data_IF_399563347118
#
_entry.id   IF_399563347118
#
_cell.length_a   1.000
_cell.length_b   1.000
_cell.length_c   1.000
_cell.angle_alpha   90.00
_cell.angle_beta   90.00
_cell.angle_gamma   90.00
#
_symmetry.space_group_name_H-M   'P 1'
#
loop_
_entity.id
_entity.type
_entity.pdbx_description
1 polymer ?
#
# COMPACT_ATOMS: atom_id res chain seq x y z
N UNK A 1 -10.69 -16.30 -0.19
CA UNK A 1 -10.51 -14.66 -0.16
C UNK A 1 -10.31 -13.49 -1.03
N UNK A 2 -11.11 -12.79 -1.02
CA UNK A 2 -10.80 -12.04 -2.48
C UNK A 2 -9.57 -10.79 -1.96
N UNK A 3 -8.63 -11.01 -2.69
CA UNK A 3 -7.32 -10.16 -2.35
C UNK A 3 -7.18 -9.26 -3.20
N UNK A 4 -6.45 -7.73 -2.55
CA UNK A 4 -6.43 -6.86 -3.56
C UNK A 4 -4.88 -6.22 -2.80
N UNK A 5 -3.64 -6.07 -4.05
CA UNK A 5 -2.84 -5.43 -3.64
C UNK A 5 -2.77 -3.65 -4.15
N UNK A 6 -2.43 -2.43 -2.94
CA UNK A 6 -1.56 -1.55 -2.71
C UNK A 6 0.03 -0.96 -3.18
N UNK A 7 0.28 -0.70 -4.70
CA UNK A 7 2.04 -0.56 -4.53
C UNK A 7 2.23 1.25 -3.77
N UNK A 8 2.13 0.58 -2.31
CA UNK A 8 2.64 2.25 -1.43
C UNK A 8 4.26 2.17 -2.14
N UNK A 9 5.15 1.84 -2.01
CA UNK A 9 6.53 1.87 -2.38
C UNK A 9 6.40 2.31 -3.36
N UNK A 10 6.22 4.10 -3.59
CA UNK A 10 6.45 4.62 -4.74
C UNK A 10 7.56 5.98 -4.83
N UNK A 11 8.66 5.34 -3.69
CA UNK A 11 9.97 6.14 -4.21
C UNK A 11 10.51 5.17 -5.00
N UNK A 12 10.64 4.33 -5.40
CA UNK A 12 11.16 3.14 -6.29
C UNK A 12 10.26 2.37 -7.03
N UNK A 13 10.45 3.24 -8.76
CA UNK A 13 9.51 3.08 -9.98
C UNK A 13 9.81 1.56 -9.83
N UNK A 14 11.02 0.45 -9.70
CA UNK A 14 10.68 -0.94 -9.27
C UNK A 14 10.39 -1.48 -8.62
N UNK A 15 9.60 -1.30 -7.72
CA UNK A 15 9.22 -1.62 -6.53
C UNK A 15 7.85 -1.86 -6.84
N UNK A 16 7.02 -0.66 -7.40
CA UNK A 16 5.59 -0.48 -7.85
C UNK A 16 5.56 -1.81 -9.24
N UNK A 17 6.58 -1.89 -10.19
CA UNK A 17 6.49 -2.94 -11.06
C UNK A 17 7.25 -4.23 -10.39
N UNK A 18 7.85 -4.47 -9.40
CA UNK A 18 8.00 -5.77 -8.66
C UNK A 18 6.45 -6.28 -8.32
N UNK A 19 5.69 -5.24 -7.65
CA UNK A 19 4.38 -5.93 -7.06
C UNK A 19 3.40 -5.91 -8.21
N UNK A 20 3.62 -5.25 -9.70
CA UNK A 20 2.74 -5.67 -10.55
C UNK A 20 2.73 -7.13 -10.92
N UNK A 21 4.47 -7.62 -11.20
CA UNK A 21 4.43 -8.88 -11.22
C UNK A 21 3.98 -9.94 -10.81
N UNK A 22 4.33 -9.31 -9.49
CA UNK A 22 3.71 -10.31 -7.83
C UNK A 22 2.06 -10.68 -8.07
N UNK A 23 1.12 -9.47 -8.35
CA UNK A 23 0.06 -9.30 -8.33
C UNK A 23 -0.98 -10.47 -10.37
N UNK A 24 -0.36 -9.88 -10.83
CA UNK A 24 -0.11 -10.64 -12.33
C UNK A 24 0.33 -11.61 -12.22
N UNK A 25 0.56 -12.82 -11.57
CA UNK A 25 1.36 -14.18 -10.81
C UNK A 25 0.49 -14.49 -9.90
N UNK A 26 -0.38 -14.08 -9.30
CA UNK A 26 -0.73 -14.14 -8.40
C UNK A 26 -2.72 -14.04 -8.84
N UNK A 27 -3.12 -13.36 -9.79
CA UNK A 27 -4.13 -13.05 -10.56
C UNK A 27 -4.74 -12.05 -9.67
N UNK A 28 -4.32 -11.17 -8.68
CA UNK A 28 -5.12 -10.46 -7.45
C UNK A 28 -5.19 -9.05 -8.42
N UNK A 29 -6.20 -8.05 -8.37
CA UNK A 29 -6.05 -6.98 -8.81
C UNK A 29 -5.26 -5.96 -7.70
N UNK A 30 -4.42 -4.96 -8.36
CA UNK A 30 -3.47 -4.04 -7.92
C UNK A 30 -3.96 -2.30 -8.42
N UNK A 31 -3.77 -1.98 -6.79
CA UNK A 31 -3.98 -0.34 -7.23
C UNK A 31 -2.09 0.15 -6.79
N UNK A 32 -2.03 1.14 -8.11
CA UNK A 32 -0.73 1.28 -8.03
C UNK A 32 -0.91 3.04 -8.39
N UNK A 33 0.41 4.10 -7.91
CA UNK A 33 0.21 5.36 -8.01
C UNK A 33 1.47 5.53 -8.97
N UNK A 34 1.99 6.89 -9.22
CA UNK A 34 3.01 7.47 -9.76
C UNK A 34 4.35 6.80 -9.19
N UNK A 35 5.59 6.58 -10.12
CA UNK A 35 6.60 6.58 -8.88
C UNK A 35 7.19 7.92 -8.47
N UNK A 36 7.77 8.15 -7.55
CA UNK A 36 7.46 9.81 -6.57
C UNK A 36 6.26 10.52 -6.09
N UNK A 37 4.94 9.18 -6.66
CA UNK A 37 3.61 9.90 -5.89
C UNK A 37 3.87 9.74 -4.27
N UNK A 38 2.53 10.49 -4.04
CA UNK A 38 1.80 9.73 -2.28
C UNK A 38 1.74 8.82 -2.40
N UNK A 39 2.52 7.60 -1.13
CA UNK A 39 2.62 6.56 -0.28
C UNK A 39 1.03 6.51 -0.18
N UNK A 40 0.83 7.71 1.02
CA UNK A 40 -0.98 7.50 1.67
C UNK A 40 -2.27 7.71 0.28
N UNK A 41 -1.87 8.10 -0.34
CA UNK A 41 -2.95 8.76 -1.40
C UNK A 41 -3.23 7.22 -2.47
N UNK A 42 -1.88 6.55 -2.27
CA UNK A 42 -1.97 5.80 -3.33
C UNK A 42 -2.60 4.31 -2.30
N UNK A 43 -2.40 4.35 -0.74
CA UNK A 43 -3.35 3.13 -0.39
C UNK A 43 -4.59 3.57 0.05
N UNK A 44 -4.74 4.79 0.48
CA UNK A 44 -6.61 5.67 0.45
C UNK A 44 -7.18 5.35 -0.71
N UNK A 45 -6.44 5.06 -2.31
CA UNK A 45 -7.18 4.53 -3.66
C UNK A 45 -7.40 2.88 -3.20
N UNK A 46 -6.81 2.43 -2.83
CA UNK A 46 -6.27 0.98 -2.51
C UNK A 46 -7.49 0.55 -1.71
N UNK A 47 -7.94 1.21 -0.37
CA UNK A 47 -8.59 1.17 0.03
C UNK A 47 -10.02 0.88 -0.37
N UNK A 48 -10.31 2.76 -0.96
CA UNK A 48 -11.65 2.58 -1.82
C UNK A 48 -11.88 1.78 -2.97
N UNK A 49 -10.90 1.08 -3.72
CA UNK A 49 -10.93 0.45 -4.22
C UNK A 49 -11.56 -1.10 -4.11
N UNK A 50 -10.64 -1.22 -2.79
CA UNK A 50 -10.78 -2.47 -2.03
C UNK A 50 -12.49 -3.15 -1.61
N UNK A 51 -13.44 -1.95 -0.96
CA UNK A 51 -14.34 -1.92 -0.50
C UNK A 51 -15.20 -1.54 -1.98
N UNK A 52 -14.91 -0.80 -2.91
CA UNK A 52 -16.18 -0.93 -4.34
C UNK A 52 -16.13 -1.99 -4.72
N UNK A 53 -14.53 -3.24 -4.40
CA UNK A 53 -14.66 -4.51 -5.35
C UNK A 53 -15.51 -5.29 -4.37
N UNK A 54 -15.41 -5.30 -3.22
CA UNK A 54 -15.81 -6.45 -2.31
C UNK A 54 -14.80 -7.15 -1.70
N UNK A 55 -13.21 -6.69 -1.88
CA UNK A 55 -12.71 -7.38 -1.80
C UNK A 55 -12.09 -7.49 0.25
N UNK A 56 -11.77 -8.85 0.56
CA UNK A 56 -11.57 -9.67 1.99
C UNK A 56 -10.87 -9.09 2.34
N UNK A 57 -9.50 -8.81 1.95
CA UNK A 57 -8.47 -7.99 1.94
C UNK A 57 -7.51 -7.30 1.15
N UNK A 58 -6.63 -6.36 1.91
CA UNK A 58 -5.71 -5.40 0.94
C UNK A 58 -4.23 -5.38 1.90
N UNK A 59 -3.30 -5.79 0.79
CA UNK A 59 -2.39 -5.57 1.40
C UNK A 59 -1.48 -4.77 0.82
N UNK A 60 -1.02 -3.80 1.48
CA UNK A 60 -0.33 -2.53 0.75
C UNK A 60 0.78 -2.71 1.79
N UNK A 61 1.98 -2.54 0.29
CA UNK A 61 3.56 -2.15 0.38
C UNK A 61 3.89 -1.04 0.87
N UNK A 62 4.93 -0.85 0.92
CA UNK A 62 5.83 0.53 1.81
C UNK A 62 7.13 0.40 1.33
N UNK A 63 7.57 1.75 1.16
CA UNK A 63 8.92 2.16 1.67
C UNK A 63 9.82 1.27 2.43
N UNK A 64 10.81 1.00 2.92
CA UNK A 64 11.60 -0.03 3.48
C UNK A 64 13.17 0.99 3.59
N UNK A 65 13.71 2.02 3.15
CA UNK A 65 15.02 2.40 3.43
C UNK A 65 15.05 2.99 5.01
N UNK A 66 15.61 2.10 6.20
CA UNK A 66 16.43 2.26 7.05
C UNK A 66 17.39 3.38 7.07
N UNK A 67 18.00 3.63 6.22
CA UNK A 67 19.42 4.70 6.36
C UNK A 67 18.58 6.20 6.59
N UNK A 68 17.13 6.44 5.51
CA UNK A 68 16.74 7.81 5.70
C UNK A 68 15.47 7.78 6.58
N UNK A 69 15.76 7.73 8.03
CA UNK A 69 14.81 7.25 9.17
C UNK A 69 13.74 8.69 9.09
N UNK A 70 13.92 9.94 8.81
CA UNK A 70 13.15 10.46 9.46
C UNK A 70 12.02 10.86 8.69
N UNK A 71 12.69 10.67 7.02
CA UNK A 71 11.32 11.01 6.09
C UNK A 71 10.56 9.60 5.80
N UNK A 72 10.82 8.72 6.37
CA UNK A 72 9.90 7.49 6.19
C UNK A 72 9.42 7.16 6.97
N UNK A 73 9.60 7.57 8.32
CA UNK A 73 8.52 7.42 9.49
C UNK A 73 7.37 8.21 9.61
N UNK A 74 7.79 9.57 8.92
CA UNK A 74 6.86 10.99 8.87
C UNK A 74 5.36 9.92 7.67
N UNK A 75 6.44 9.36 6.92
CA UNK A 75 5.87 8.16 5.46
C UNK A 75 4.55 7.28 5.85
N UNK A 76 5.21 6.44 6.63
CA UNK A 76 4.54 5.26 7.13
C UNK A 76 3.32 5.93 8.34
N UNK A 77 3.76 6.94 9.63
CA UNK A 77 2.62 7.60 10.01
C UNK A 77 1.42 8.10 9.11
N UNK A 78 1.89 8.78 8.06
CA UNK A 78 0.48 9.65 7.26
C UNK A 78 0.16 8.36 6.17
N UNK A 79 0.73 7.30 6.40
CA UNK A 79 -0.25 5.90 5.60
C UNK A 79 -0.97 5.53 6.93
N UNK A 80 -0.39 5.58 7.70
CA UNK A 80 -1.17 4.79 8.82
C UNK A 80 -2.67 5.30 9.36
N UNK A 81 -2.56 6.65 9.44
CA UNK A 81 -3.49 7.75 9.85
C UNK A 81 -4.49 7.80 8.96
N UNK A 82 -3.70 7.49 7.62
CA UNK A 82 -5.03 7.23 6.38
C UNK A 82 -5.92 6.24 6.33
N UNK A 83 -5.09 4.90 6.70
CA UNK A 83 -5.95 3.96 6.95
C UNK A 83 -7.04 3.80 8.43
N UNK A 84 -6.42 4.59 9.23
CA UNK A 84 -7.12 4.60 10.13
C UNK A 84 -8.93 5.38 10.25
N UNK A 85 -8.12 6.67 9.74
CA UNK A 85 -9.77 7.58 9.21
C UNK A 85 -10.21 6.90 8.05
N UNK A 86 -10.20 5.76 7.36
CA UNK A 86 -10.91 4.89 6.51
C UNK A 86 -11.17 4.14 6.38
N UNK A 87 -10.89 3.15 7.94
CA UNK A 87 -11.53 1.92 7.98
C UNK A 87 -11.30 2.06 9.74
N UNK A 88 -11.93 1.18 10.10
CA UNK A 88 -12.01 1.04 11.59
C UNK A 88 -10.90 0.46 11.98
N UNK A 89 -9.87 -0.08 13.28
CA UNK A 89 -8.82 -0.97 13.09
C UNK A 89 -8.12 -0.74 12.33
N UNK A 90 -8.01 0.01 11.47
CA UNK A 90 -6.95 -0.11 10.28
C UNK A 90 -5.62 0.78 10.56
N UNK A 91 -4.48 0.00 10.12
CA UNK A 91 -3.97 -0.88 9.64
C UNK A 91 -4.46 -2.44 10.60
N UNK A 92 -5.46 -3.29 10.48
CA UNK A 92 -5.86 -4.77 11.57
C UNK A 92 -4.01 -5.22 11.89
N UNK A 93 -3.31 -5.00 10.72
CA UNK A 93 -1.80 -5.98 11.15
C UNK A 93 -0.50 -5.29 10.52
N UNK A 94 0.52 -4.83 10.69
CA UNK A 94 1.56 -4.33 10.40
C UNK A 94 2.75 -5.30 10.15
N UNK A 95 3.02 -5.96 9.39
CA UNK A 95 4.05 -7.03 9.31
C UNK A 95 5.60 -6.48 8.93
N UNK A 96 6.37 -6.88 9.87
CA UNK A 96 8.09 -6.05 9.47
C UNK A 96 8.56 -7.63 8.94
N UNK A 97 9.43 -7.14 7.56
CA UNK A 97 9.88 -7.93 7.00
C UNK A 97 11.17 -8.22 6.85
#
# INVERSE_FOLDING_TARGET
>A
RNVMMAAGDTFRAAAIDQLRVWSERADVPIVAGQPGGDAAATIYDGIRAARARGADLLLADTAGRLHTKFNLMQEIEKVRAVCARSVHDAPHEVLLV
#
